data_IF_436092320289
#
_entry.id   IF_436092320289
#
_cell.length_a   1.000
_cell.length_b   1.000
_cell.length_c   1.000
_cell.angle_alpha   90.00
_cell.angle_beta   90.00
_cell.angle_gamma   90.00
#
_symmetry.space_group_name_H-M   'P 1'
#
loop_
_entity.id
_entity.type
_entity.pdbx_description
1 polymer ?
#
# COMPACT_ATOMS: atom_id res chain seq x y z
N UNK A 1 5.95 -48.74 -31.87
CA UNK A 1 4.63 -47.87 -31.17
C UNK A 1 5.89 -46.65 -30.00
N UNK A 2 5.15 -45.85 -31.11
CA UNK A 2 5.72 -44.69 -30.86
C UNK A 2 6.25 -44.03 -29.06
N UNK A 3 7.13 -43.42 -29.59
CA UNK A 3 7.99 -42.28 -28.45
C UNK A 3 7.33 -40.95 -28.39
N UNK A 4 6.82 -40.73 -27.87
CA UNK A 4 5.93 -39.24 -27.59
C UNK A 4 7.61 -38.21 -26.65
N UNK A 5 8.30 -37.64 -27.51
CA UNK A 5 8.93 -36.61 -27.26
C UNK A 5 8.78 -35.36 -27.79
N UNK A 6 7.70 -34.75 -27.25
CA UNK A 6 7.25 -33.38 -28.11
C UNK A 6 7.88 -32.51 -26.80
N UNK A 7 9.38 -31.91 -26.66
CA UNK A 7 10.00 -31.19 -25.92
C UNK A 7 9.38 -29.81 -25.81
N UNK A 8 10.13 -28.60 -24.97
CA UNK A 8 9.72 -27.22 -24.54
C UNK A 8 9.48 -26.65 -25.82
N UNK A 9 10.24 -26.68 -27.40
CA UNK A 9 10.08 -26.03 -28.30
C UNK A 9 8.52 -25.99 -28.87
N UNK A 10 7.52 -27.36 -29.09
CA UNK A 10 6.53 -28.07 -29.25
C UNK A 10 5.64 -26.86 -28.16
N UNK A 11 5.84 -26.80 -26.84
CA UNK A 11 4.51 -26.25 -26.34
C UNK A 11 4.84 -24.92 -26.43
N UNK A 12 5.72 -24.12 -26.81
CA UNK A 12 6.14 -22.96 -26.82
C UNK A 12 5.23 -22.30 -28.42
N UNK A 13 5.33 -23.14 -29.36
CA UNK A 13 4.62 -23.05 -30.56
C UNK A 13 2.89 -23.21 -30.35
N UNK A 14 2.52 -24.12 -29.37
CA UNK A 14 1.05 -24.40 -29.03
C UNK A 14 0.69 -23.24 -28.26
N UNK A 15 1.37 -22.70 -27.20
CA UNK A 15 0.74 -21.37 -26.77
C UNK A 15 0.98 -20.50 -27.44
N UNK A 16 1.84 -19.75 -28.64
CA UNK A 16 1.56 -19.01 -29.37
C UNK A 16 0.58 -18.72 -30.05
N UNK A 17 0.19 -19.63 -30.85
CA UNK A 17 -1.13 -20.21 -31.46
C UNK A 17 -1.90 -19.69 -30.78
N UNK A 18 -2.88 -19.97 -29.24
CA UNK A 18 -3.33 -19.50 -28.72
C UNK A 18 -3.31 -18.25 -28.27
N UNK A 19 -2.17 -17.64 -28.42
CA UNK A 19 -2.30 -16.00 -27.85
C UNK A 19 -2.44 -15.14 -28.98
N UNK A 20 -2.49 -15.79 -30.28
CA UNK A 20 -2.80 -15.11 -32.14
C UNK A 20 -4.31 -14.90 -31.84
N UNK A 21 -4.98 -16.65 -31.82
CA UNK A 21 -6.53 -16.84 -31.74
C UNK A 21 -7.34 -15.74 -30.70
N UNK A 22 -6.54 -15.99 -29.67
CA UNK A 22 -7.28 -14.52 -28.55
C UNK A 22 -7.19 -13.17 -28.72
N UNK A 23 -6.24 -12.77 -29.59
CA UNK A 23 -5.97 -11.55 -30.31
C UNK A 23 -6.90 -11.26 -31.46
N UNK A 24 -7.32 -12.10 -32.09
CA UNK A 24 -8.49 -12.02 -33.19
C UNK A 24 -9.68 -12.03 -32.74
N UNK A 25 -10.09 -12.49 -31.71
CA UNK A 25 -11.41 -12.28 -30.99
C UNK A 25 -11.41 -10.81 -30.53
N UNK A 26 -10.86 -10.19 -30.00
CA UNK A 26 -11.19 -8.96 -29.64
C UNK A 26 -11.06 -7.66 -30.70
N UNK A 27 -10.77 -8.34 -32.00
CA UNK A 27 -10.61 -7.32 -33.23
C UNK A 27 -12.15 -6.91 -33.44
N UNK A 28 -12.88 -8.26 -32.68
CA UNK A 28 -14.44 -8.05 -33.87
C UNK A 28 -15.55 -7.63 -32.67
N UNK A 29 -15.67 -6.42 -32.17
CA UNK A 29 -16.18 -5.75 -31.15
C UNK A 29 -16.10 -4.11 -31.52
N UNK A 30 -15.42 -3.77 -31.94
CA UNK A 30 -15.10 -2.48 -32.23
C UNK A 30 -15.80 -1.83 -33.49
N UNK A 31 -17.09 -2.59 -34.16
CA UNK A 31 -17.28 -1.86 -35.48
C UNK A 31 -19.03 -1.66 -35.09
N UNK A 32 -19.51 -0.59 -34.61
CA UNK A 32 -20.52 0.39 -34.77
C UNK A 32 -20.50 1.17 -33.25
N UNK A 33 -20.32 2.59 -34.34
CA UNK A 33 -21.47 3.70 -34.74
C UNK A 33 -21.98 4.36 -33.98
N UNK A 34 -21.84 5.22 -33.40
CA UNK A 34 -22.03 7.14 -34.03
C UNK A 34 -23.37 6.46 -33.49
N UNK A 35 -23.93 8.12 -33.14
CA UNK A 35 -23.42 9.55 -33.31
C UNK A 35 -24.68 10.74 -32.29
N UNK A 36 -25.02 11.51 -32.08
CA UNK A 36 -25.56 12.79 -32.10
C UNK A 36 -26.57 12.98 -31.15
N UNK A 37 -26.16 14.60 -29.72
CA UNK A 37 -26.80 15.47 -30.01
C UNK A 37 -27.63 16.08 -28.53
N UNK A 38 -27.48 17.18 -27.69
CA UNK A 38 -28.20 17.89 -27.05
C UNK A 38 -29.61 18.27 -27.11
N UNK A 39 -30.28 18.65 -26.31
CA UNK A 39 -31.34 19.57 -26.73
C UNK A 39 -31.50 19.92 -24.81
N UNK A 40 -32.38 20.81 -24.52
CA UNK A 40 -32.52 22.07 -23.53
C UNK A 40 -33.95 22.05 -23.30
N UNK A 41 -34.11 22.38 -22.44
CA UNK A 41 -35.46 22.99 -21.89
C UNK A 41 -36.49 22.50 -21.37
N UNK A 42 -37.13 22.55 -19.85
CA UNK A 42 -38.80 23.31 -19.82
C UNK A 42 -39.59 22.77 -19.17
N UNK A 43 -39.65 23.47 -18.23
CA UNK A 43 -41.21 23.47 -17.48
C UNK A 43 -41.56 22.78 -15.97
N UNK A 44 -41.95 22.84 -14.70
CA UNK A 44 -43.18 23.82 -14.70
C UNK A 44 -44.28 22.55 -14.16
N UNK A 45 -44.99 22.15 -13.25
CA UNK A 45 -45.30 23.37 -11.94
C UNK A 45 -45.99 22.42 -10.84
N UNK A 46 -46.05 23.69 -9.97
CA UNK A 46 -46.73 23.47 -8.69
C UNK A 46 -47.92 22.19 -7.92
N UNK A 47 -47.30 22.03 -6.83
CA UNK A 47 -49.07 22.11 -5.72
C UNK A 47 -48.02 22.08 -4.14
N UNK A 48 -48.20 22.97 -3.63
CA UNK A 48 -49.38 23.51 -2.62
C UNK A 48 -49.96 22.47 -1.57
N UNK A 49 -49.45 22.72 -0.13
CA UNK A 49 -49.23 24.08 0.42
C UNK A 49 -49.36 23.78 2.11
N UNK A 50 -48.57 24.75 2.98
CA UNK A 50 -48.66 24.80 4.17
C UNK A 50 -48.96 24.16 5.20
N UNK A 51 -48.42 24.27 7.14
CA UNK A 51 -48.13 26.10 7.67
C UNK A 51 -48.01 25.34 8.93
N UNK A 52 -47.19 26.38 8.96
CA UNK A 52 -46.76 26.79 10.93
C UNK A 52 -45.91 25.98 11.42
N UNK A 53 -45.03 26.65 12.29
CA UNK A 53 -43.96 26.83 13.05
C UNK A 53 -44.62 27.21 14.25
N UNK A 54 -44.13 26.34 15.63
CA UNK A 54 -44.28 27.31 16.63
C UNK A 54 -43.03 26.70 17.56
N UNK A 55 -41.85 27.74 18.00
CA UNK A 55 -41.32 27.23 19.32
C UNK A 55 -41.43 27.26 20.13
N UNK A 56 -40.98 26.36 21.36
CA UNK A 56 -40.75 26.88 22.91
C UNK A 56 -39.91 25.90 23.79
N UNK A 57 -38.86 26.63 24.58
CA UNK A 57 -37.65 26.43 25.19
C UNK A 57 -37.92 25.46 26.52
N UNK A 58 -37.20 24.64 26.57
CA UNK A 58 -36.51 24.18 27.86
C UNK A 58 -37.30 24.13 29.36
N UNK A 59 -36.65 22.75 29.99
CA UNK A 59 -36.37 22.68 31.38
C UNK A 59 -37.14 22.02 32.65
N UNK A 60 -36.88 21.44 33.80
CA UNK A 60 -35.60 20.31 34.06
C UNK A 60 -36.28 19.10 34.91
N UNK A 61 -35.23 18.22 34.77
CA UNK A 61 -34.98 17.11 35.85
C UNK A 61 -35.92 16.16 36.53
N UNK A 62 -35.72 15.07 36.73
CA UNK A 62 -35.00 14.40 37.76
C UNK A 62 -34.27 13.06 37.75
N UNK A 63 -32.80 12.91 38.39
CA UNK A 63 -32.00 11.46 38.40
C UNK A 63 -33.04 10.46 39.33
N UNK A 64 -32.49 9.10 39.17
CA UNK A 64 -32.13 8.73 40.50
C UNK A 64 -30.79 7.43 40.30
N UNK A 65 -30.47 7.54 41.92
CA UNK A 65 -29.25 7.43 42.43
C UNK A 65 -28.87 5.80 42.19
N UNK A 66 -27.62 5.77 42.62
CA UNK A 66 -26.94 4.60 42.87
C UNK A 66 -27.18 3.27 43.52
N UNK A 67 -26.88 2.08 43.05
CA UNK A 67 -27.04 0.94 44.04
C UNK A 67 -25.84 0.54 43.86
N UNK A 68 -24.99 0.22 45.10
CA UNK A 68 -23.61 -0.68 45.03
C UNK A 68 -24.44 -2.19 45.03
N UNK A 69 -22.81 -2.29 44.81
CA UNK A 69 -23.18 -4.03 44.65
C UNK A 69 -21.64 -4.72 44.66
N UNK A 70 -21.59 -5.65 45.91
CA UNK A 70 -19.85 -5.96 46.41
C UNK A 70 -19.07 -6.75 45.60
N UNK A 71 -17.67 -6.37 46.15
CA UNK A 71 -16.54 -7.23 45.59
C UNK A 71 -17.12 -8.59 45.46
N UNK A 72 -16.04 -9.06 44.51
CA UNK A 72 -15.92 -10.55 44.39
C UNK A 72 -14.20 -10.51 43.20
N UNK A 73 -13.71 -10.68 44.44
CA UNK A 73 -12.30 -11.06 44.28
C UNK A 73 -11.77 -12.49 42.94
N UNK A 74 -11.58 -11.98 41.73
CA UNK A 74 -11.38 -13.27 40.99
C UNK A 74 -9.81 -12.97 40.95
N UNK A 75 -9.07 -13.68 41.26
CA UNK A 75 -7.92 -14.24 40.69
C UNK A 75 -7.60 -14.55 39.22
N UNK A 76 -6.61 -13.34 38.87
CA UNK A 76 -6.11 -13.09 37.68
C UNK A 76 -5.07 -14.19 37.23
N UNK A 77 -5.38 -15.45 36.92
CA UNK A 77 -4.79 -16.36 36.16
C UNK A 77 -4.70 -15.97 34.42
N UNK A 78 -2.98 -15.84 34.32
CA UNK A 78 -3.00 -15.20 33.35
C UNK A 78 -3.36 -16.28 32.05
N UNK A 79 -4.17 -15.57 31.81
CA UNK A 79 -4.75 -15.75 30.05
C UNK A 79 -4.11 -15.18 29.27
N UNK A 80 -2.69 -16.52 28.75
CA UNK A 80 -1.58 -16.68 27.71
C UNK A 80 -3.14 -15.69 26.49
N UNK A 81 -3.52 -14.47 26.37
CA UNK A 81 -4.15 -14.03 24.96
C UNK A 81 -3.00 -14.58 23.26
N UNK A 82 -3.64 -15.60 23.46
CA UNK A 82 -3.05 -16.07 22.07
C UNK A 82 -3.56 -14.74 20.86
N UNK A 83 -2.25 -14.27 20.52
CA UNK A 83 -2.50 -13.05 19.49
C UNK A 83 -2.84 -13.69 18.55
N UNK A 84 -4.11 -12.86 17.92
CA UNK A 84 -4.26 -13.44 16.39
C UNK A 84 -3.79 -12.27 15.81
N UNK A 85 -3.15 -12.68 14.88
CA UNK A 85 -2.46 -11.82 13.88
C UNK A 85 -2.79 -12.27 11.74
N UNK A 86 -3.18 -11.03 11.48
CA UNK A 86 -3.81 -11.84 9.88
C UNK A 86 -2.46 -11.73 9.09
N UNK A 87 -2.58 -12.68 8.03
CA UNK A 87 -1.56 -12.70 6.94
C UNK A 87 -1.94 -11.42 5.82
N UNK A 88 -0.61 -10.86 5.95
CA UNK A 88 -0.57 -9.58 4.78
C UNK A 88 -0.97 -10.33 2.99
N UNK A 89 -2.03 -10.27 2.81
CA UNK A 89 -2.36 -10.37 1.34
C UNK A 89 -1.34 -10.57 0.21
N UNK A 90 -1.10 -11.04 -0.53
CA UNK A 90 0.10 -10.66 -1.55
C UNK A 90 -0.53 -9.80 -3.01
N UNK A 91 0.22 -9.18 -2.61
CA UNK A 91 -0.15 -7.88 -4.09
C UNK A 91 1.03 -7.81 -5.13
N UNK A 92 1.06 -7.17 -6.22
CA UNK A 92 1.88 -6.92 -7.09
C UNK A 92 2.76 -5.95 -6.47
N UNK A 93 4.19 -6.18 -6.90
CA UNK A 93 5.08 -5.06 -7.09
C UNK A 93 5.10 -3.57 -7.62
N UNK A 94 4.04 -4.18 -8.82
CA UNK A 94 3.59 -2.83 -9.87
C UNK A 94 5.24 -2.60 -10.84
N UNK A 95 5.00 -1.40 -11.60
CA UNK A 95 6.00 -1.44 -12.27
C UNK A 95 7.48 -0.65 -11.98
N UNK A 96 7.58 -0.50 -10.32
CA UNK A 96 8.49 0.29 -10.12
C UNK A 96 9.44 -0.17 -8.82
N UNK A 97 9.68 -1.62 -8.78
CA UNK A 97 10.43 -2.34 -7.74
C UNK A 97 11.77 -2.12 -8.03
N UNK A 98 12.78 -1.82 -8.85
CA UNK A 98 14.22 -1.95 -8.94
C UNK A 98 14.59 -3.18 -8.11
N UNK A 99 14.17 -4.40 -8.64
CA UNK A 99 14.43 -5.89 -7.73
C UNK A 99 15.27 -6.41 -8.97
N UNK A 100 15.13 -5.68 -10.18
CA UNK A 100 15.16 -6.74 -11.24
C UNK A 100 14.79 -7.70 -11.89
N UNK A 101 12.90 -7.33 -11.93
CA UNK A 101 12.24 -8.62 -12.30
C UNK A 101 11.60 -7.66 -13.61
N UNK A 102 11.53 -6.46 -13.28
CA UNK A 102 10.82 -5.39 -13.95
C UNK A 102 11.65 -4.50 -15.45
N UNK A 103 11.17 -4.45 -16.39
CA UNK A 103 11.34 -3.21 -16.95
C UNK A 103 10.95 -2.17 -17.57
N UNK A 104 11.66 -1.17 -17.53
CA UNK A 104 10.74 0.35 -17.76
C UNK A 104 11.77 1.35 -18.68
N UNK A 105 11.15 1.38 -19.61
CA UNK A 105 11.56 2.02 -20.62
C UNK A 105 13.40 1.80 -21.39
N UNK A 106 12.98 0.33 -21.37
CA UNK A 106 13.95 -0.15 -22.01
C UNK A 106 15.23 -1.01 -21.03
N UNK A 107 15.30 -0.16 -20.03
CA UNK A 107 16.03 -0.70 -19.10
C UNK A 107 15.88 -1.54 -17.82
N UNK A 108 16.62 -2.64 -17.39
CA UNK A 108 15.97 -3.00 -15.88
C UNK A 108 16.80 -2.44 -14.65
N UNK A 109 15.95 -1.86 -13.73
CA UNK A 109 17.05 -1.59 -12.71
C UNK A 109 17.27 -2.63 -11.37
N UNK A 110 18.25 -3.08 -10.77
CA UNK A 110 18.46 -3.92 -9.82
C UNK A 110 18.97 -3.04 -8.72
N UNK A 111 18.62 -2.32 -7.65
CA UNK A 111 18.82 -1.94 -6.18
C UNK A 111 19.53 -3.15 -5.45
N UNK A 112 18.85 -3.89 -5.93
CA UNK A 112 19.36 -4.66 -4.00
C UNK A 112 20.71 -5.59 -4.23
N UNK A 113 21.01 -5.53 -5.16
CA UNK A 113 22.58 -6.10 -5.84
C UNK A 113 24.00 -4.43 -5.76
N UNK A 114 23.12 -3.62 -5.33
CA UNK A 114 24.01 -2.20 -5.50
C UNK A 114 24.22 -2.00 -3.49
N UNK A 115 25.64 -1.74 -3.62
CA UNK A 115 26.14 -1.07 -2.40
C UNK A 115 25.32 -0.17 -1.99
N UNK A 116 25.16 -0.36 -0.68
CA UNK A 116 24.39 1.16 -0.22
C UNK A 116 22.46 0.80 0.20
N UNK A 117 22.25 0.20 -0.66
CA UNK A 117 20.65 -0.23 -0.49
C UNK A 117 20.41 -1.04 1.11
N UNK A 118 21.11 -1.33 1.82
CA UNK A 118 20.83 -1.64 3.09
C UNK A 118 21.31 -0.69 3.71
N UNK A 119 19.94 -0.35 4.63
CA UNK A 119 20.31 1.47 5.17
C UNK A 119 18.63 1.52 5.78
N UNK A 120 18.75 2.23 7.49
CA UNK A 120 17.38 2.69 7.80
C UNK A 120 17.09 3.82 7.17
N UNK A 121 17.59 5.12 7.24
CA UNK A 121 17.39 6.25 6.31
C UNK A 121 17.67 6.08 4.93
N UNK A 122 16.10 6.03 4.15
CA UNK A 122 16.10 5.82 2.96
C UNK A 122 16.08 7.36 2.32
N UNK A 123 16.25 8.14 2.64
CA UNK A 123 16.05 9.14 1.93
C UNK A 123 16.88 10.12 1.14
N UNK A 124 17.62 9.94 1.31
CA UNK A 124 19.13 10.23 0.06
C UNK A 124 19.17 9.42 -0.74
N UNK A 125 19.86 9.56 -1.89
CA UNK A 125 20.08 8.71 -3.29
C UNK A 125 21.23 8.53 -2.62
N UNK A 126 22.03 7.34 -3.44
CA UNK A 126 23.16 6.24 -3.23
C UNK A 126 23.69 5.50 -4.26
N UNK A 127 23.10 5.77 -5.59
CA UNK A 127 23.26 5.62 -6.72
C UNK A 127 23.81 7.04 -7.98
N UNK A 128 25.29 7.31 -7.70
CA UNK A 128 25.40 8.31 -8.66
C UNK A 128 25.24 9.70 -8.67
N UNK A 129 24.36 10.12 -7.28
CA UNK A 129 24.02 10.96 -6.80
C UNK A 129 23.55 10.83 -5.34
N UNK A 130 23.69 12.16 -4.70
CA UNK A 130 23.29 12.50 -2.82
C UNK A 130 22.14 13.43 -2.61
N UNK A 131 21.52 13.76 -3.60
CA UNK A 131 20.27 14.14 -3.60
C UNK A 131 18.86 13.56 -2.42
N UNK A 132 18.60 14.49 -1.38
CA UNK A 132 17.68 14.00 -0.70
C UNK A 132 15.80 14.23 -1.31
N UNK A 133 15.26 13.05 -1.09
CA UNK A 133 13.81 13.62 -1.15
C UNK A 133 13.15 14.06 -0.37
N UNK A 134 12.79 15.61 -0.98
CA UNK A 134 11.71 16.46 -0.03
C UNK A 134 10.48 15.62 0.40
N UNK A 135 9.97 16.14 1.37
CA UNK A 135 8.88 15.44 2.08
C UNK A 135 8.61 15.44 3.27
N UNK A 136 7.10 15.30 4.24
CA UNK A 136 7.14 15.31 5.75
C UNK A 136 7.80 14.15 5.99
N UNK A 137 8.85 14.21 6.99
CA UNK A 137 9.49 13.20 7.59
C UNK A 137 8.62 11.78 8.30
N UNK A 138 8.87 10.32 8.15
CA UNK A 138 7.99 9.27 8.29
C UNK A 138 9.65 8.36 9.19
N UNK A 139 9.07 8.01 10.02
CA UNK A 139 9.64 6.96 11.05
C UNK A 139 8.76 5.57 10.42
N UNK A 140 9.19 4.59 10.20
CA UNK A 140 8.03 3.56 10.35
C UNK A 140 8.89 2.36 10.82
N UNK A 141 8.55 1.55 11.85
CA UNK A 141 8.55 0.34 12.44
C UNK A 141 8.04 -0.63 11.38
N UNK A 142 8.42 -1.95 10.76
CA UNK A 142 8.07 -2.75 10.75
C UNK A 142 8.17 -4.35 11.34
N UNK A 143 7.24 -4.96 11.83
CA UNK A 143 7.40 -6.48 12.17
C UNK A 143 6.90 -7.69 11.47
N UNK A 144 8.00 -8.23 11.30
CA UNK A 144 7.38 -9.62 10.75
C UNK A 144 7.10 -10.53 11.58
N UNK A 145 5.98 -11.35 11.64
CA UNK A 145 5.67 -12.57 12.32
C UNK A 145 4.77 -13.85 11.27
N UNK A 146 5.09 -14.88 11.71
CA UNK A 146 4.55 -16.34 11.38
C UNK A 146 3.26 -16.23 12.06
N UNK A 147 1.91 -16.28 11.02
CA UNK A 147 0.77 -16.83 11.41
C UNK A 147 0.34 -17.67 11.70
N UNK A 148 0.92 -18.69 11.30
CA UNK A 148 1.00 -20.28 11.66
C UNK A 148 1.85 -20.51 13.32
N UNK A 149 2.79 -19.88 13.16
CA UNK A 149 3.29 -20.02 14.65
C UNK A 149 3.19 -18.99 16.12
N UNK A 150 1.74 -18.75 15.90
CA UNK A 150 1.45 -18.05 17.27
C UNK A 150 1.74 -16.54 17.05
N UNK A 151 2.20 -15.78 15.74
CA UNK A 151 2.98 -14.87 16.03
C UNK A 151 4.40 -14.59 16.35
N UNK A 152 4.77 -15.88 16.11
CA UNK A 152 6.53 -15.58 16.58
C UNK A 152 7.10 -14.61 15.41
N UNK A 153 7.67 -13.47 16.07
CA UNK A 153 8.70 -13.20 15.05
C UNK A 153 9.13 -13.87 14.41
N UNK A 154 9.55 -13.09 12.87
CA UNK A 154 11.12 -13.83 12.01
C UNK A 154 12.28 -12.89 12.19
N UNK A 155 13.20 -13.59 12.54
CA UNK A 155 14.51 -13.07 12.87
C UNK A 155 14.90 -13.29 11.30
N UNK A 156 16.42 -12.17 11.22
CA UNK A 156 17.17 -12.84 10.06
C UNK A 156 16.50 -12.87 7.96
N UNK A 157 15.15 -12.46 8.03
CA UNK A 157 14.62 -12.03 6.79
C UNK A 157 14.88 -10.49 6.38
N UNK A 158 14.79 -10.40 5.53
CA UNK A 158 15.70 -9.16 4.24
C UNK A 158 13.98 -8.83 4.27
N UNK A 159 13.63 -7.10 4.81
CA UNK A 159 12.51 -6.91 3.99
C UNK A 159 12.81 -5.31 3.29
N UNK A 160 12.48 -5.31 2.00
CA UNK A 160 12.70 -4.21 0.96
C UNK A 160 11.36 -3.16 0.85
N UNK A 161 11.50 -1.79 0.99
CA UNK A 161 10.80 -1.31 0.91
C UNK A 161 10.41 -0.31 -0.31
N UNK A 162 9.81 0.59 -1.09
CA UNK A 162 9.80 1.23 -2.18
C UNK A 162 8.66 2.25 -2.15
N UNK A 163 8.67 3.31 -2.28
CA UNK A 163 7.44 4.41 -2.75
C UNK A 163 7.91 5.77 -3.56
N UNK A 164 6.35 6.48 -3.86
CA UNK A 164 7.08 7.37 -4.16
C UNK A 164 7.64 8.73 -3.73
N UNK A 165 7.83 9.79 -4.40
CA UNK A 165 8.25 11.47 -3.47
C UNK A 165 6.76 11.94 -3.42
N UNK A 166 7.70 13.60 -2.74
CA UNK A 166 6.22 14.02 -2.46
C UNK A 166 5.79 14.58 -3.67
N UNK A 167 6.21 14.27 -5.16
CA UNK A 167 5.57 14.59 -6.22
C UNK A 167 4.67 13.38 -7.02
N UNK A 168 4.78 12.69 -6.68
CA UNK A 168 4.36 11.48 -7.08
C UNK A 168 5.56 10.39 -7.93
N UNK A 169 6.55 11.11 -7.76
CA UNK A 169 7.73 9.79 -8.55
C UNK A 169 8.27 8.78 -8.07
N UNK A 170 8.60 8.07 -9.05
CA UNK A 170 9.33 6.71 -8.57
C UNK A 170 10.81 7.04 -9.38
N UNK A 171 11.83 6.80 -7.74
CA UNK A 171 13.43 7.08 -8.30
C UNK A 171 14.13 5.83 -9.01
N UNK A 172 14.54 6.27 -10.21
CA UNK A 172 14.90 5.61 -11.34
C UNK A 172 14.10 5.09 -12.22
N UNK A 173 13.15 5.39 -12.18
CA UNK A 173 11.65 5.57 -13.54
C UNK A 173 11.24 6.84 -14.08
N UNK A 174 10.60 7.16 -13.08
CA UNK A 174 9.89 8.91 -13.28
C UNK A 174 11.12 9.60 -14.12
N UNK A 175 10.52 10.44 -14.95
CA UNK A 175 10.74 11.76 -15.40
C UNK A 175 10.86 12.68 -14.53
N UNK A 176 12.52 13.43 -14.65
CA UNK A 176 13.06 14.16 -13.48
C UNK A 176 13.17 13.54 -12.55
N UNK A 177 13.67 12.25 -12.02
CA UNK A 177 14.28 11.43 -10.79
C UNK A 177 14.86 9.86 -11.57
N UNK A 178 15.19 10.10 -13.02
CA UNK A 178 15.72 9.02 -13.53
C UNK A 178 16.96 8.25 -12.69
N UNK A 179 17.97 9.99 -12.37
CA UNK A 179 19.18 9.62 -12.03
C UNK A 179 19.50 9.59 -10.72
N UNK A 180 17.96 9.18 -9.36
CA UNK A 180 18.26 9.36 -8.59
C UNK A 180 17.39 7.92 -7.70
N UNK A 181 18.12 7.70 -6.77
CA UNK A 181 17.84 6.38 -5.78
C UNK A 181 17.37 6.29 -4.52
N UNK A 182 17.18 7.47 -3.81
CA UNK A 182 16.05 7.31 -2.41
C UNK A 182 15.28 6.83 -3.05
N UNK A 183 14.34 6.99 -1.30
CA UNK A 183 13.33 6.16 -1.54
C UNK A 183 13.04 4.35 -1.13
N UNK A 184 14.50 4.28 -1.65
CA UNK A 184 14.40 2.49 -1.52
C UNK A 184 15.60 2.28 -0.81
N UNK A 185 14.84 1.07 0.06
CA UNK A 185 16.31 0.47 1.20
C UNK A 185 15.81 -0.53 2.04
N UNK A 186 16.82 -1.57 2.33
CA UNK A 186 16.99 -2.84 2.40
C UNK A 186 17.33 -2.73 4.25
N UNK A 187 16.67 -3.90 5.08
CA UNK A 187 16.53 -4.15 6.45
C UNK A 187 16.57 -5.07 6.40
N UNK A 188 17.41 -6.07 7.68
CA UNK A 188 17.03 -7.28 7.88
C UNK A 188 16.62 -7.37 9.49
N UNK A 189 15.74 -8.31 9.81
CA UNK A 189 14.66 -8.29 11.17
C UNK A 189 15.69 -8.57 11.93
N UNK A 190 15.46 -7.64 13.18
CA UNK A 190 16.19 -8.46 14.42
C UNK A 190 15.61 -9.47 15.14
N UNK A 191 15.98 -9.98 16.38
CA UNK A 191 15.28 -11.10 16.85
C UNK A 191 13.72 -10.76 17.67
N UNK A 192 13.26 -9.59 17.54
CA UNK A 192 12.30 -9.19 17.50
C UNK A 192 11.39 -9.15 16.33
N UNK A 193 12.05 -9.20 15.33
CA UNK A 193 11.66 -9.72 13.93
C UNK A 193 11.32 -8.18 13.62
N UNK A 194 12.04 -7.22 13.92
CA UNK A 194 11.90 -5.65 14.16
C UNK A 194 12.33 -5.18 12.75
N UNK A 195 12.39 -4.10 12.18
CA UNK A 195 13.07 -3.44 11.14
C UNK A 195 12.22 -1.31 11.23
N UNK A 196 13.35 -0.76 11.47
CA UNK A 196 13.11 0.59 11.46
C UNK A 196 13.51 1.82 10.01
N UNK A 197 12.61 2.25 9.37
CA UNK A 197 13.54 3.05 8.28
C UNK A 197 12.50 4.76 8.79
N UNK A 198 13.64 5.73 8.02
CA UNK A 198 12.99 6.96 8.41
C UNK A 198 12.82 6.90 6.88
N UNK A 199 12.27 8.04 6.33
CA UNK A 199 11.93 7.77 4.99
C UNK A 199 10.68 9.61 5.32
N UNK A 200 10.21 9.83 4.15
CA UNK A 200 9.07 10.63 3.86
C UNK A 200 7.49 9.93 3.75
N UNK A 201 6.85 10.80 4.11
CA UNK A 201 4.79 10.25 3.69
C UNK A 201 5.20 10.67 1.87
N UNK A 202 4.52 8.98 1.28
CA UNK A 202 4.69 9.22 0.15
C UNK A 202 3.42 10.01 -0.15
N UNK A 203 3.44 10.54 -1.02
CA UNK A 203 2.10 10.94 -2.71
C UNK A 203 1.06 10.15 -2.93
N UNK A 204 0.03 10.92 -3.17
CA UNK A 204 -1.15 10.29 -3.78
C UNK A 204 -0.54 11.05 -5.53
N UNK A 205 -0.20 9.42 -6.11
CA UNK A 205 -0.65 9.78 -7.67
C UNK A 205 -1.80 9.31 -8.57
N UNK A 206 -2.05 9.53 -9.92
CA UNK A 206 -3.56 9.30 -10.24
C UNK A 206 -3.81 7.83 -10.20
N UNK A 207 -5.01 7.27 -10.06
CA UNK A 207 -5.18 6.06 -9.84
C UNK A 207 -4.91 4.68 -8.56
N UNK A 208 -4.12 5.65 -7.63
CA UNK A 208 -3.64 4.91 -7.11
C UNK A 208 -4.06 5.77 -5.16
N UNK A 209 -4.26 4.68 -4.09
CA UNK A 209 -4.55 5.31 -2.82
C UNK A 209 -2.83 5.26 -2.55
N UNK A 210 -2.40 6.25 -1.79
CA UNK A 210 -1.22 6.24 -1.42
C UNK A 210 -0.63 5.14 -0.54
N UNK A 211 0.36 4.42 -0.86
CA UNK A 211 1.04 3.44 -0.25
C UNK A 211 2.71 3.13 -0.38
N UNK A 212 3.16 2.58 0.33
CA UNK A 212 4.54 2.15 0.46
C UNK A 212 4.37 0.36 0.02
N UNK A 213 5.05 -0.16 -0.70
CA UNK A 213 5.49 -1.04 -1.30
C UNK A 213 6.48 -1.50 -0.28
N UNK A 214 6.43 -3.61 0.35
CA UNK A 214 7.63 -4.00 0.42
C UNK A 214 7.48 -5.24 -0.11
N UNK A 215 8.66 -5.85 -0.33
CA UNK A 215 8.98 -7.49 -0.54
C UNK A 215 9.82 -7.73 0.86
N UNK A 216 9.53 -9.36 1.18
CA UNK A 216 9.93 -9.99 2.08
C UNK A 216 10.76 -11.11 1.65
N UNK A 217 12.12 -11.57 1.77
CA UNK A 217 12.89 -12.30 1.52
C UNK A 217 13.33 -13.02 3.14
N UNK A 218 12.55 -14.13 3.46
CA UNK A 218 13.10 -14.82 4.62
C UNK A 218 14.36 -15.90 4.39
N UNK A 219 15.12 -15.96 3.68
CA UNK A 219 15.78 -16.68 3.43
C UNK A 219 17.23 -15.17 3.35
N UNK A 220 16.88 -14.09 3.86
CA UNK A 220 17.61 -12.79 4.35
C UNK A 220 18.29 -12.33 3.03
N UNK A 221 19.20 -11.49 3.06
CA UNK A 221 20.08 -11.00 1.55
C UNK A 221 20.62 -11.54 0.66
N UNK A 222 20.49 -12.85 0.72
CA UNK A 222 21.32 -13.45 0.69
C UNK A 222 20.11 -13.48 -1.01
N UNK A 223 18.82 -13.97 -0.48
CA UNK A 223 17.91 -14.37 -1.28
C UNK A 223 17.23 -13.08 -2.22
N UNK A 224 17.05 -11.88 -1.44
CA UNK A 224 16.92 -10.67 -1.48
C UNK A 224 17.91 -10.00 -3.38
N UNK A 225 19.20 -10.08 -2.79
CA UNK A 225 20.46 -9.94 -3.68
C UNK A 225 19.99 -10.52 -5.64
N UNK A 226 19.30 -11.95 -4.91
CA UNK A 226 19.08 -12.28 -6.31
C UNK A 226 17.98 -11.81 -7.27
N UNK A 227 17.11 -10.62 -6.64
CA UNK A 227 15.67 -9.91 -7.51
C UNK A 227 15.33 -11.32 -7.81
N UNK A 228 14.94 -11.96 -7.19
CA UNK A 228 13.69 -13.46 -7.54
C UNK A 228 13.22 -13.73 -6.47
N UNK A 229 11.83 -14.27 -6.45
CA UNK A 229 11.72 -14.82 -5.21
C UNK A 229 11.60 -14.36 -4.28
N UNK A 230 10.52 -13.34 -3.98
CA UNK A 230 10.31 -12.55 -2.39
C UNK A 230 8.99 -13.73 -1.89
N UNK A 231 9.18 -13.90 -1.01
CA UNK A 231 8.27 -15.25 -0.28
C UNK A 231 6.96 -13.86 0.26
N UNK A 232 6.79 -12.69 0.30
CA UNK A 232 5.56 -12.28 -0.17
C UNK A 232 6.27 -10.53 -0.78
N UNK A 233 5.31 -10.31 -1.65
CA UNK A 233 5.06 -9.07 -2.37
C UNK A 233 3.64 -8.09 -1.27
N UNK A 234 3.63 -7.27 -1.01
CA UNK A 234 2.39 -6.58 -0.68
C UNK A 234 2.95 -5.12 -0.66
N UNK A 235 1.67 -4.71 0.00
CA UNK A 235 1.96 -3.00 -0.23
C UNK A 235 1.00 -2.66 1.33
N UNK A 236 1.87 -1.43 1.76
CA UNK A 236 1.11 -0.49 3.19
C UNK A 236 -0.14 0.25 2.58
N UNK A 237 -1.23 -0.10 3.09
CA UNK A 237 -2.64 1.36 2.72
C UNK A 237 -2.19 2.38 3.29
N UNK A 238 -1.57 3.52 3.30
CA UNK A 238 -1.85 4.65 3.61
C UNK A 238 -2.53 5.10 4.98
N UNK A 239 -2.90 5.64 5.80
CA UNK A 239 -4.14 6.13 6.93
C UNK A 239 -4.64 6.89 6.17
N UNK A 240 -5.86 7.33 6.13
CA UNK A 240 -6.53 8.12 5.63
C UNK A 240 -6.68 9.38 5.89
N UNK A 241 -6.74 9.56 7.24
CA UNK A 241 -6.68 10.46 8.45
C UNK A 241 -5.20 11.28 8.19
N UNK A 242 -4.02 10.78 7.88
CA UNK A 242 -2.94 11.12 8.24
C UNK A 242 -2.82 11.46 6.24
N UNK A 243 -3.32 10.68 5.25
CA UNK A 243 -3.31 11.50 3.86
C UNK A 243 -3.90 12.77 3.51
N UNK A 244 -5.05 12.82 4.20
CA UNK A 244 -5.59 14.22 4.67
C UNK A 244 -4.87 15.23 5.23
N UNK A 245 -4.52 14.99 6.56
CA UNK A 245 -3.88 15.85 6.61
C UNK A 245 -1.97 16.67 6.38
N UNK A 246 -1.69 15.39 5.56
CA UNK A 246 -0.78 15.61 4.94
C UNK A 246 -0.93 16.37 3.52
N UNK A 247 -1.83 16.18 2.57
CA UNK A 247 -2.07 16.19 1.38
C UNK A 247 -2.27 18.17 1.56
N UNK A 248 -3.20 18.61 2.66
CA UNK A 248 -4.07 19.46 2.63
C UNK A 248 -2.64 20.91 3.61
N UNK A 249 -1.83 19.88 4.64
CA UNK A 249 -1.25 20.94 5.08
C UNK A 249 0.54 21.02 5.21
N UNK A 250 0.47 20.40 3.91
CA UNK A 250 2.06 20.41 3.25
C UNK A 250 2.08 20.73 1.74
N UNK A 251 3.20 22.28 1.53
CA UNK A 251 2.56 22.46 0.08
C UNK A 251 3.60 21.65 -0.73
N UNK A 252 4.33 20.69 -0.43
CA UNK A 252 5.25 19.76 -1.87
C UNK A 252 3.97 18.97 -2.02
N UNK A 253 2.72 18.22 -1.08
CA UNK A 253 2.16 17.50 -1.80
C UNK A 253 0.64 18.08 -2.51
N UNK A 254 0.55 19.20 -2.96
CA UNK A 254 0.00 20.24 -3.33
C UNK A 254 -0.78 19.33 -4.63
N UNK A 255 -0.38 18.75 -5.35
CA UNK A 255 -0.30 18.26 -6.36
C UNK A 255 -0.93 16.37 -5.99
N UNK A 256 -1.02 16.14 -4.87
CA UNK A 256 -1.32 14.34 -4.38
C UNK A 256 -3.31 14.90 -4.26
N UNK A 257 -3.60 16.44 -3.79
CA UNK A 257 -4.95 16.78 -3.65
C UNK A 257 -5.89 16.15 -4.53
N UNK A 258 -5.66 16.65 -5.77
CA UNK A 258 -6.41 15.89 -6.95
C UNK A 258 -6.72 14.41 -6.80
N UNK A 259 -5.65 14.14 -7.11
CA UNK A 259 -5.58 12.42 -7.16
C UNK A 259 -6.37 11.73 -5.69
N UNK A 260 -5.85 12.19 -4.52
CA UNK A 260 -6.85 11.84 -3.23
C UNK A 260 -8.17 11.62 -3.44
N UNK A 261 -8.65 13.32 -3.83
CA UNK A 261 -10.20 13.25 -3.72
C UNK A 261 -10.79 12.40 -5.09
N UNK A 262 -10.28 11.93 -6.00
CA UNK A 262 -10.56 10.77 -6.99
C UNK A 262 -10.07 9.45 -7.19
N UNK A 263 -9.97 9.00 -5.75
CA UNK A 263 -9.87 7.51 -5.38
C UNK A 263 -9.93 7.01 -3.92
N UNK A 264 -9.79 6.27 -4.18
CA UNK A 264 -10.96 5.19 -2.33
C UNK A 264 -9.83 4.11 -2.34
N UNK A 265 -9.81 4.10 -1.22
CA UNK A 265 -9.45 2.41 -1.02
C UNK A 265 -10.76 1.18 -2.24
N UNK A 266 -11.97 1.84 -1.95
CA UNK A 266 -12.85 0.69 -2.49
C UNK A 266 -12.64 0.70 -4.32
N UNK A 267 -12.11 1.77 -4.63
CA UNK A 267 -11.74 1.99 -6.35
C UNK A 267 -10.39 1.70 -6.74
N UNK A 268 -9.63 1.31 -5.88
CA UNK A 268 -8.25 1.17 -5.97
C UNK A 268 -8.06 -0.39 -6.31
N UNK A 269 -6.75 -0.28 -7.46
CA UNK A 269 -7.01 -1.87 -8.02
C UNK A 269 -6.04 -2.96 -7.56
N UNK A 270 -5.42 -2.05 -5.95
CA UNK A 270 -4.75 -3.38 -5.19
C UNK A 270 -5.66 -3.34 -4.18
N UNK A 271 -6.64 -2.47 -3.27
CA UNK A 271 -6.87 -2.70 -2.04
C UNK A 271 -8.49 -2.86 -2.48
N UNK A 272 -8.54 -2.50 -3.24
CA UNK A 272 -10.32 -2.59 -3.85
C UNK A 272 -11.21 -3.49 -3.50
N UNK A 273 -10.15 -5.32 -3.04
CA UNK A 273 -10.76 -6.23 -3.26
C UNK A 273 -10.31 -6.95 -2.09
N UNK A 274 -9.95 -6.41 -1.41
CA UNK A 274 -9.22 -6.62 0.13
C UNK A 274 -10.66 -6.83 1.00
N UNK A 275 -10.55 -7.99 2.02
CA UNK A 275 -11.81 -7.77 2.74
C UNK A 275 -11.28 -6.68 4.14
N UNK A 276 -12.19 -6.20 4.80
CA UNK A 276 -11.91 -5.01 5.70
C UNK A 276 -10.35 -5.54 7.38
N UNK A 277 -10.86 -6.72 6.73
CA UNK A 277 -9.89 -7.43 7.94
C UNK A 277 -8.20 -7.35 7.35
N UNK A 278 -8.45 -7.73 5.72
CA UNK A 278 -6.82 -7.26 5.63
C UNK A 278 -6.54 -5.60 5.00
N UNK A 279 -7.16 -4.93 4.80
CA UNK A 279 -7.44 -3.41 4.91
C UNK A 279 -6.69 -3.24 6.05
N UNK A 280 -7.37 -3.53 7.14
CA UNK A 280 -6.59 -3.37 8.49
C UNK A 280 -5.32 -3.65 8.89
N UNK A 281 -5.20 -5.25 8.59
CA UNK A 281 -3.86 -5.71 8.66
C UNK A 281 -2.77 -4.85 7.79
N UNK A 282 -2.79 -4.53 6.62
CA UNK A 282 -2.41 -3.64 5.45
C UNK A 282 -1.77 -2.09 5.86
N UNK A 283 -3.09 -1.22 6.96
CA UNK A 283 -2.82 -0.46 7.32
C UNK A 283 -1.76 -0.14 8.65
N UNK A 284 -0.66 1.10 8.46
CA UNK A 284 -0.21 1.24 9.41
C UNK A 284 -0.81 1.58 10.54
N UNK A 285 -0.67 1.99 11.69
CA UNK A 285 -0.97 2.55 13.04
C UNK A 285 0.04 4.00 12.93
N UNK A 286 -0.29 5.04 13.49
CA UNK A 286 0.12 6.33 13.15
C UNK A 286 0.11 7.30 13.91
N UNK A 287 1.21 8.34 14.19
CA UNK A 287 0.74 9.28 15.09
C UNK A 287 1.89 10.26 14.83
N UNK A 288 1.95 11.20 15.05
CA UNK A 288 2.59 12.21 14.92
C UNK A 288 1.80 13.56 14.61
N UNK A 289 2.60 14.77 14.36
CA UNK A 289 1.82 15.97 13.38
C UNK A 289 3.20 16.16 12.04
N UNK A 290 2.82 17.23 11.25
CA UNK A 290 2.78 18.11 10.04
C UNK A 290 4.89 18.40 10.06
N UNK A 291 4.45 19.22 11.29
CA UNK A 291 6.04 19.95 11.89
C UNK A 291 6.66 19.17 13.09
N UNK A 292 6.94 17.87 13.45
CA UNK A 292 7.45 16.89 14.45
C UNK A 292 7.84 16.08 13.03
N UNK A 293 7.33 15.33 12.12
CA UNK A 293 7.11 14.15 11.55
C UNK A 293 6.06 13.20 12.05
N UNK A 294 5.94 11.77 11.04
CA UNK A 294 5.14 10.97 11.83
C UNK A 294 5.91 9.74 12.35
N UNK A 295 5.16 9.13 12.96
CA UNK A 295 5.92 7.65 13.58
C UNK A 295 5.11 6.69 13.27
N UNK A 296 5.30 5.68 12.71
CA UNK A 296 4.32 4.31 11.91
C UNK A 296 4.67 3.25 12.53
N UNK A 297 3.82 2.08 13.15
CA UNK A 297 3.88 0.89 13.19
C UNK A 297 2.79 0.22 12.29
N UNK A 298 3.77 -1.03 11.62
CA UNK A 298 3.28 -2.17 11.12
C UNK A 298 3.35 -3.24 11.84
N UNK A 299 2.20 -4.58 11.44
CA UNK A 299 2.71 -5.97 11.89
C UNK A 299 2.27 -6.31 10.26
N UNK A 300 3.84 -7.28 9.81
CA UNK A 300 3.24 -7.78 8.92
C UNK A 300 3.01 -9.13 9.11
N UNK A 301 2.29 -10.04 8.37
CA UNK A 301 2.01 -11.82 8.78
C UNK A 301 2.36 -12.04 7.75
N UNK A 302 3.15 -13.43 8.00
CA UNK A 302 3.34 -14.14 6.44
C UNK A 302 2.65 -15.78 7.03
N UNK A 303 2.82 -16.55 6.64
CA UNK A 303 2.08 -18.42 6.24
C UNK A 303 3.83 -18.62 5.91
N UNK A 304 4.08 -19.43 7.12
CA UNK A 304 5.70 -20.37 6.46
C UNK A 304 5.14 -21.57 7.87
#
# INVERSE_FOLDING_TARGET
MEAHDHGLSHDLRAMSRELVARRRALAFLASAGTVVAVSACGGGDESSDGTTTTTTTATPTPTPTSTSTSSSSSSSSGGSTSSSCVADPTETNGPYPADGTNSSSGSTSNVLITSGVVRSDIRSSFIGSTTTADGVELTIELQLVDVNNSCSAIEGAAIYIWHCDADGRYSLYSSGVTTESYLRGVQVTDSDGKVTFTTIYPACYSGRWPHIHFEIFLDGLTSASTGRTADLISQLAMPAATNTAVFTGDTRYTASIANYNAVSISSDNVFGDNTSAEIAQMTPTMSGSLSAGYSASALIGIEV
#
